data_IF_701246558581
#
_entry.id   IF_701246558581
#
_cell.length_a   1.000
_cell.length_b   1.000
_cell.length_c   1.000
_cell.angle_alpha   90.00
_cell.angle_beta   90.00
_cell.angle_gamma   90.00
#
_symmetry.space_group_name_H-M   'P 1'
#
loop_
_entity.id
_entity.type
_entity.pdbx_description
1 polymer ?
#
# COMPACT_ATOMS: atom_id res chain seq x y z
N UNK A 1 -8.02 4.28 -10.48
CA UNK A 1 -7.63 2.63 -9.77
C UNK A 1 -7.51 1.82 -10.66
N UNK A 2 -6.57 0.80 -10.96
CA UNK A 2 -6.74 -0.68 -11.32
C UNK A 2 -7.05 -1.89 -9.92
N UNK A 3 -7.64 -2.95 -10.34
CA UNK A 3 -7.81 -3.81 -9.52
C UNK A 3 -7.00 -4.34 -9.10
N UNK A 4 -5.45 -4.47 -9.69
CA UNK A 4 -4.47 -4.40 -8.79
C UNK A 4 -4.01 -3.81 -7.59
N UNK A 5 -3.93 -2.45 -8.14
CA UNK A 5 -3.41 -1.18 -7.18
C UNK A 5 -4.43 -0.92 -5.98
N UNK A 6 -6.07 -1.46 -6.22
CA UNK A 6 -6.80 -1.79 -4.95
C UNK A 6 -6.21 -2.54 -4.09
N UNK A 7 -6.11 -3.74 -4.53
CA UNK A 7 -5.82 -4.90 -3.97
C UNK A 7 -4.15 -4.87 -3.33
N UNK A 8 -3.30 -3.93 -3.70
CA UNK A 8 -2.27 -3.82 -3.22
C UNK A 8 -2.37 -2.53 -1.79
N UNK A 9 -3.20 -1.95 -2.52
CA UNK A 9 -3.94 -0.53 -0.87
C UNK A 9 -4.23 -1.50 0.05
N UNK A 10 -5.64 -2.24 -0.95
CA UNK A 10 -6.14 -3.04 0.28
C UNK A 10 -5.33 -4.00 1.55
N UNK A 11 -4.09 -4.67 1.03
CA UNK A 11 -3.18 -5.59 1.62
C UNK A 11 -2.22 -4.69 2.38
N UNK A 12 -1.93 -3.62 2.12
CA UNK A 12 -1.05 -2.78 2.92
C UNK A 12 -1.90 -2.51 4.04
N UNK A 13 -3.28 -1.56 3.73
CA UNK A 13 -4.03 -1.19 5.09
C UNK A 13 -4.27 -2.79 6.08
N UNK A 14 -4.39 -3.77 5.56
CA UNK A 14 -5.25 -5.07 6.53
C UNK A 14 -3.90 -5.61 7.13
N UNK A 15 -2.65 -5.93 6.48
CA UNK A 15 -1.02 -5.91 6.92
C UNK A 15 -0.87 -4.85 7.92
N UNK A 16 -1.13 -3.76 7.96
CA UNK A 16 -0.97 -2.92 8.95
C UNK A 16 -1.78 -2.64 10.20
N UNK A 17 -3.24 -2.89 9.83
CA UNK A 17 -3.79 -3.14 10.72
C UNK A 17 -3.95 -4.69 12.09
N UNK A 18 -3.44 -5.65 11.30
CA UNK A 18 -3.16 -7.17 11.69
C UNK A 18 -1.59 -7.11 12.50
N UNK A 19 -0.78 -6.05 12.08
CA UNK A 19 0.69 -6.25 12.68
C UNK A 19 1.15 -5.17 13.45
N UNK A 20 0.39 -3.80 13.00
CA UNK A 20 0.84 -2.82 13.38
C UNK A 20 2.19 -2.31 13.38
N UNK A 21 2.89 -2.82 12.17
CA UNK A 21 4.56 -3.26 11.60
C UNK A 21 4.64 -1.49 11.14
N UNK A 22 5.92 -0.93 10.91
CA UNK A 22 6.37 -0.21 10.29
C UNK A 22 6.09 -0.14 9.25
N UNK A 23 6.65 0.85 8.22
CA UNK A 23 6.16 0.79 6.54
C UNK A 23 7.37 -0.36 6.14
N UNK A 24 8.53 -0.65 6.31
CA UNK A 24 9.45 -1.15 6.22
C UNK A 24 9.08 -2.55 6.33
N UNK A 25 8.58 -2.82 7.18
CA UNK A 25 7.87 -4.39 7.52
C UNK A 25 6.52 -4.92 6.44
N UNK A 26 5.81 -3.33 6.83
CA UNK A 26 4.46 -3.93 6.28
C UNK A 26 4.40 -4.48 4.66
N UNK A 27 5.56 -3.40 3.88
CA UNK A 27 5.93 -3.31 2.64
C UNK A 27 6.47 -4.96 1.93
N UNK A 28 7.12 -5.60 3.23
CA UNK A 28 8.39 -6.64 2.89
C UNK A 28 7.08 -7.70 2.95
N UNK A 29 6.75 -7.62 4.17
CA UNK A 29 5.53 -8.61 4.75
C UNK A 29 4.33 -8.69 3.16
N UNK A 30 4.03 -7.57 2.84
CA UNK A 30 2.76 -7.84 1.31
C UNK A 30 3.63 -8.40 0.12
N UNK A 31 5.19 -7.63 0.23
CA UNK A 31 6.06 -8.04 -1.01
C UNK A 31 5.94 -9.55 -0.95
N UNK A 32 6.31 -10.00 0.12
CA UNK A 32 6.66 -11.58 0.35
C UNK A 32 5.41 -12.51 -0.13
N UNK A 33 3.89 -11.73 0.38
CA UNK A 33 2.81 -12.35 0.57
C UNK A 33 2.56 -12.77 -1.67
N UNK A 34 3.12 -12.08 -2.01
CA UNK A 34 3.16 -11.47 -3.90
C UNK A 34 4.10 -12.09 -4.59
N UNK A 35 5.54 -12.75 -3.96
CA UNK A 35 6.36 -13.11 -4.49
C UNK A 35 6.98 -11.57 -5.35
N UNK A 36 7.00 -10.61 -4.92
CA UNK A 36 7.15 -9.15 -5.18
C UNK A 36 8.58 -8.97 -3.87
N UNK A 37 9.83 -8.30 -4.38
CA UNK A 37 10.32 -7.17 -3.87
C UNK A 37 9.61 -6.12 -2.79
N UNK A 38 10.44 -6.27 -1.74
CA UNK A 38 9.85 -4.83 -1.14
C UNK A 38 9.85 -2.98 -1.59
N UNK A 39 11.32 -3.27 -2.59
CA UNK A 39 11.64 -2.08 -3.46
C UNK A 39 10.38 -1.91 -4.45
N UNK A 40 9.84 -2.95 -5.13
CA UNK A 40 8.77 -3.64 -6.40
C UNK A 40 7.46 -2.86 -5.83
N UNK A 41 7.57 -3.11 -4.55
CA UNK A 41 6.07 -2.44 -3.62
C UNK A 41 5.95 -0.94 -3.33
N UNK A 42 7.26 -0.41 -3.09
CA UNK A 42 7.53 1.21 -3.24
C UNK A 42 7.36 1.50 -4.24
N UNK A 43 7.55 1.18 -5.55
CA UNK A 43 7.41 1.60 -6.69
C UNK A 43 6.33 1.90 -7.08
N UNK A 44 5.43 0.62 -6.73
CA UNK A 44 4.13 0.23 -7.26
C UNK A 44 3.49 1.24 -6.48
N UNK A 45 3.74 1.59 -4.87
CA UNK A 45 2.92 2.58 -4.13
C UNK A 45 2.69 4.03 -4.51
N UNK A 46 4.37 4.31 -4.54
CA UNK A 46 4.12 5.63 -5.63
C UNK A 46 3.45 6.32 -6.99
N UNK A 47 3.72 5.30 -7.49
CA UNK A 47 3.28 5.18 -9.00
C UNK A 47 1.39 5.44 -8.76
N UNK A 48 0.88 4.65 -7.77
CA UNK A 48 -0.65 4.87 -7.04
C UNK A 48 -0.92 6.41 -6.89
N UNK A 49 0.11 6.46 -6.02
CA UNK A 49 -0.35 7.74 -5.38
C UNK A 49 -0.40 8.71 -6.01
N UNK A 50 0.68 8.97 -7.48
CA UNK A 50 0.71 9.91 -8.38
C UNK A 50 -0.61 9.94 -9.17
N UNK A 51 -0.86 8.73 -9.98
CA UNK A 51 -1.84 8.81 -10.55
C UNK A 51 -3.70 8.58 -9.68
N UNK A 52 -3.50 8.67 -9.04
CA UNK A 52 -4.57 8.55 -8.18
C UNK A 52 -5.06 9.48 -6.46
N UNK A 53 -4.32 10.18 -6.89
CA UNK A 53 -4.20 11.23 -5.56
C UNK A 53 -5.50 12.20 -5.05
N UNK A 54 -6.34 12.23 -6.01
CA UNK A 54 -7.08 13.05 -6.45
C UNK A 54 -8.79 12.11 -6.25
N UNK A 55 -8.20 10.88 -6.48
CA UNK A 55 -9.94 10.06 -6.42
C UNK A 55 -9.99 9.26 -5.01
N UNK A 56 -11.19 9.67 -4.68
CA UNK A 56 -12.27 9.01 -3.53
C UNK A 56 -11.91 8.03 -3.05
N UNK A 57 -11.59 6.80 -4.30
CA UNK A 57 -11.35 5.54 -3.69
C UNK A 57 -9.49 5.37 -3.19
N UNK A 58 -9.10 5.95 -3.61
CA UNK A 58 -7.83 6.35 -3.28
C UNK A 58 -7.56 6.62 -1.73
N UNK A 59 -8.27 7.88 -1.69
CA UNK A 59 -7.84 8.32 -0.16
C UNK A 59 -8.61 7.22 0.46
N UNK A 60 -10.11 6.82 0.77
CA UNK A 60 -10.27 5.57 1.74
C UNK A 60 -9.50 4.65 1.73
N UNK A 61 -8.89 4.09 0.76
CA UNK A 61 -8.05 3.04 1.20
C UNK A 61 -6.88 3.34 1.56
N UNK A 62 -6.09 5.03 1.61
CA UNK A 62 -5.12 5.53 2.12
C UNK A 62 -5.05 5.78 3.66
N UNK A 63 -6.53 6.07 4.31
CA UNK A 63 -6.56 6.54 5.21
C UNK A 63 -6.90 5.08 6.38
N UNK A 64 -6.78 3.90 5.51
CA UNK A 64 -6.25 2.74 6.53
C UNK A 64 -5.07 2.59 6.99
N UNK A 65 -3.78 3.11 6.81
CA UNK A 65 -2.68 3.29 6.83
C UNK A 65 -1.83 4.34 7.84
N UNK A 66 -1.04 4.43 8.39
CA UNK A 66 -0.94 5.53 9.13
C UNK A 66 -0.36 6.42 7.94
N UNK A 67 -0.47 8.04 8.77
CA UNK A 67 -0.39 9.42 7.38
C UNK A 67 1.39 9.22 6.98
N UNK A 68 2.66 8.99 8.18
CA UNK A 68 3.87 8.96 7.74
C UNK A 68 3.89 7.51 6.41
N UNK A 69 3.20 6.84 6.45
CA UNK A 69 3.25 5.75 5.46
C UNK A 69 3.31 6.67 3.85
N UNK A 70 5.13 6.85 3.09
CA UNK A 70 4.72 7.49 2.03
C UNK A 70 3.89 6.80 0.57
N UNK A 71 2.54 6.17 0.78
CA UNK A 71 1.81 5.79 0.07
C UNK A 71 0.54 6.69 -0.76
#
# INVERSE_FOLDING_TARGET
MTPKERELLTAMGNCYAACHANFEETIEMVGNARGLKPEEVKNTLARIREKNLAEDEYRKLRSRMPEDFPV
#
